data_IF_973040565245
#
_entry.id   IF_973040565245
#
_cell.length_a   1.000
_cell.length_b   1.000
_cell.length_c   1.000
_cell.angle_alpha   90.00
_cell.angle_beta   90.00
_cell.angle_gamma   90.00
#
_symmetry.space_group_name_H-M   'P 1'
#
loop_
_entity.id
_entity.type
_entity.pdbx_description
1 polymer ?
#
# COMPACT_ATOMS: atom_id res chain seq x y z
N UNK A 1 -15.95 -17.54 -2.40
CA UNK A 1 -14.74 -16.42 -3.76
C UNK A 1 -16.00 -15.29 -4.07
N UNK A 2 -15.61 -14.58 -3.80
CA UNK A 2 -16.56 -13.57 -4.50
C UNK A 2 -15.13 -11.86 -5.19
N UNK A 3 -15.25 -11.76 -6.28
CA UNK A 3 -14.92 -10.68 -7.08
C UNK A 3 -15.40 -9.59 -6.95
N UNK A 4 -14.83 -8.63 -6.26
CA UNK A 4 -15.37 -7.12 -6.12
C UNK A 4 -14.21 -6.26 -6.63
N UNK A 5 -14.96 -5.08 -6.82
CA UNK A 5 -14.04 -3.81 -6.66
C UNK A 5 -13.86 -3.01 -6.24
N UNK A 6 -12.53 -2.43 -5.54
CA UNK A 6 -12.38 -1.64 -4.50
C UNK A 6 -11.54 -0.75 -4.87
N UNK A 7 -11.30 0.97 -4.41
CA UNK A 7 -10.48 1.72 -4.61
C UNK A 7 -9.90 2.02 -3.39
N UNK A 8 -8.99 1.70 -3.79
CA UNK A 8 -7.50 1.88 -2.04
C UNK A 8 -6.73 3.10 -2.84
N UNK A 9 -6.64 3.94 -1.57
CA UNK A 9 -5.87 5.25 -1.25
C UNK A 9 -4.68 4.32 -0.91
N UNK A 10 -4.00 3.73 -0.83
CA UNK A 10 -3.16 3.06 -0.04
C UNK A 10 -3.11 1.62 0.05
N UNK A 11 -1.48 1.51 -0.97
CA UNK A 11 -1.33 -0.36 -0.25
C UNK A 11 -0.14 -0.40 0.51
N UNK A 12 0.10 -1.02 1.62
CA UNK A 12 0.76 -1.04 2.75
C UNK A 12 1.27 -2.33 2.21
N UNK A 13 2.95 -2.18 2.30
CA UNK A 13 3.84 -3.24 1.93
C UNK A 13 4.41 -3.79 3.31
N UNK A 14 4.68 -2.79 4.29
CA UNK A 14 5.03 -3.62 5.57
C UNK A 14 4.74 -2.39 6.54
N UNK A 15 4.37 -2.91 7.75
CA UNK A 15 4.27 -1.99 9.19
C UNK A 15 4.91 -3.09 9.93
N UNK A 16 5.70 -2.14 10.59
CA UNK A 16 6.56 -2.42 12.02
C UNK A 16 5.92 -1.69 12.66
N UNK A 17 4.75 -1.73 13.29
CA UNK A 17 4.30 -0.51 14.53
C UNK A 17 5.80 0.30 14.88
N UNK A 18 5.01 1.80 14.98
CA UNK A 18 6.25 2.67 15.96
C UNK A 18 7.54 2.58 14.99
N UNK A 19 7.71 2.06 13.96
CA UNK A 19 8.98 2.15 13.75
C UNK A 19 9.29 1.97 12.40
N UNK A 20 8.56 1.57 11.77
CA UNK A 20 8.33 1.74 9.77
C UNK A 20 7.26 1.19 9.41
N UNK A 21 7.23 2.32 8.11
CA UNK A 21 6.00 1.72 6.82
C UNK A 21 6.10 1.98 5.79
N UNK A 22 6.24 0.93 5.09
CA UNK A 22 6.26 1.05 3.72
C UNK A 22 4.73 0.56 2.78
N UNK A 23 4.75 1.67 1.81
CA UNK A 23 3.61 1.64 1.32
C UNK A 23 3.46 2.88 -0.03
N UNK A 24 2.66 1.95 -1.15
CA UNK A 24 2.16 2.82 -2.14
C UNK A 24 1.08 3.79 -2.32
N UNK A 25 1.26 5.08 -2.29
CA UNK A 25 0.28 5.84 -1.86
C UNK A 25 -0.41 6.59 -3.53
N UNK A 26 -1.56 6.56 -3.45
CA UNK A 26 -2.30 7.33 -4.79
C UNK A 26 -4.14 6.63 -5.06
N UNK A 27 -4.37 6.62 -6.14
CA UNK A 27 -5.65 6.03 -6.14
C UNK A 27 -5.49 4.71 -6.78
N UNK A 28 -6.11 3.61 -6.40
CA UNK A 28 -5.96 2.44 -7.07
C UNK A 28 -7.61 1.38 -7.07
N UNK A 29 -7.88 1.61 -8.24
CA UNK A 29 -8.73 0.58 -9.01
C UNK A 29 -8.54 -0.83 -8.61
N UNK A 30 -8.64 -1.90 -8.31
CA UNK A 30 -8.21 -2.96 -8.04
C UNK A 30 -9.32 -3.97 -8.26
N UNK A 31 -9.21 -5.06 -8.64
CA UNK A 31 -10.34 -6.20 -8.73
C UNK A 31 -9.51 -7.06 -7.38
N UNK A 32 -10.46 -7.29 -6.51
CA UNK A 32 -10.25 -8.41 -5.22
C UNK A 32 -11.25 -9.43 -4.98
N UNK A 33 -10.22 -10.50 -5.15
CA UNK A 33 -10.76 -11.91 -5.09
C UNK A 33 -10.81 -11.98 -3.15
N UNK A 34 -12.32 -11.88 -3.07
CA UNK A 34 -12.50 -11.63 -1.45
C UNK A 34 -12.62 -13.39 -1.20
N UNK A 35 -12.13 -13.80 0.07
CA UNK A 35 -11.87 -15.03 0.65
C UNK A 35 -13.16 -15.26 2.13
N UNK A 36 -13.69 -14.20 2.84
CA UNK A 36 -13.94 -13.12 3.95
C UNK A 36 -13.65 -12.11 3.97
N UNK A 37 -15.13 -11.28 3.76
CA UNK A 37 -15.13 -9.83 4.36
C UNK A 37 -16.53 -9.15 4.79
N UNK A 38 -16.80 -8.06 4.29
CA UNK A 38 -17.81 -6.78 3.97
C UNK A 38 -17.52 -6.03 3.59
N UNK A 39 -18.28 -5.09 2.99
CA UNK A 39 -17.96 -3.90 2.29
C UNK A 39 -16.41 -3.12 2.67
N UNK A 40 -16.53 -3.04 3.93
CA UNK A 40 -15.39 -2.20 4.74
C UNK A 40 -14.57 -3.00 5.71
N UNK A 41 -14.30 -3.91 5.68
CA UNK A 41 -13.20 -4.73 6.08
C UNK A 41 -13.19 -5.99 5.59
N UNK A 42 -12.01 -7.08 5.10
CA UNK A 42 -11.56 -8.17 4.66
C UNK A 42 -10.50 -8.62 4.10
N UNK A 43 -10.46 -10.03 3.89
CA UNK A 43 -9.28 -10.17 3.37
C UNK A 43 -9.44 -11.12 1.86
N UNK A 44 -8.61 -10.70 1.24
CA UNK A 44 -8.61 -11.26 -0.21
C UNK A 44 -7.27 -11.07 -0.97
N UNK A 45 -7.30 -11.37 -1.99
CA UNK A 45 -6.30 -11.19 -3.61
C UNK A 45 -6.71 -9.93 -4.04
N UNK A 46 -5.49 -8.93 -4.27
CA UNK A 46 -5.79 -8.63 -5.92
C UNK A 46 -5.24 -9.30 -6.99
N UNK A 47 -6.31 -9.50 -7.80
CA UNK A 47 -6.33 -10.46 -9.03
C UNK A 47 -5.80 -9.75 -10.23
N UNK A 48 -6.25 -8.07 -10.03
CA UNK A 48 -5.92 -7.21 -11.12
C UNK A 48 -6.19 -5.92 -10.51
N UNK A 49 -5.26 -4.81 -11.83
CA UNK A 49 -5.56 -3.64 -11.37
C UNK A 49 -6.01 -2.60 -11.88
N UNK A 50 -7.27 -2.11 -12.00
CA UNK A 50 -7.37 -1.72 -13.58
C UNK A 50 -7.10 0.33 -13.76
N UNK A 51 -6.65 0.67 -12.65
CA UNK A 51 -6.03 1.67 -13.21
C UNK A 51 -5.53 2.40 -11.67
N UNK A 52 -4.82 3.19 -11.66
CA UNK A 52 -3.72 3.85 -11.10
C UNK A 52 -3.39 5.21 -11.38
N UNK A 53 -3.63 5.90 -10.44
CA UNK A 53 -3.52 8.02 -10.78
C UNK A 53 -2.56 8.17 -9.58
N UNK A 54 -1.81 8.56 -9.79
CA UNK A 54 -0.58 9.27 -8.88
C UNK A 54 -0.08 8.43 -8.07
N UNK A 55 0.57 7.33 -8.13
CA UNK A 55 1.16 6.72 -7.85
C UNK A 55 2.53 6.90 -7.34
N UNK A 56 3.03 6.76 -5.63
CA UNK A 56 4.17 7.00 -5.02
C UNK A 56 4.58 6.30 -4.43
N UNK A 57 5.58 5.75 -4.13
CA UNK A 57 5.97 4.98 -3.28
C UNK A 57 6.24 5.46 -2.12
N UNK A 58 6.89 5.05 -0.70
CA UNK A 58 6.76 5.62 0.54
C UNK A 58 7.46 4.85 1.77
N UNK A 59 8.20 4.87 2.07
CA UNK A 59 9.02 4.21 3.18
C UNK A 59 9.31 5.09 4.29
N UNK A 60 8.57 4.98 5.45
CA UNK A 60 8.63 5.85 6.35
C UNK A 60 9.61 5.56 7.89
N UNK A 61 10.44 6.01 8.32
CA UNK A 61 11.07 5.56 9.68
C UNK A 61 10.49 6.54 10.47
N UNK A 62 10.60 5.73 11.42
CA UNK A 62 10.38 6.59 13.23
C UNK A 62 11.82 6.44 13.75
N UNK A 63 12.56 7.81 14.30
CA UNK A 63 13.41 8.16 14.53
C UNK A 63 13.35 7.70 16.41
N UNK A 64 14.51 7.33 16.80
CA UNK A 64 14.33 7.42 18.41
C UNK A 64 13.98 8.37 19.59
N UNK A 65 13.60 9.58 18.70
CA UNK A 65 13.61 10.56 19.50
C UNK A 65 11.74 10.88 18.91
N UNK A 66 11.52 10.06 18.20
CA UNK A 66 9.95 9.90 17.64
C UNK A 66 9.15 10.87 16.22
N UNK A 67 10.80 11.25 15.73
CA UNK A 67 10.61 12.16 14.85
C UNK A 67 10.15 10.78 13.29
N UNK A 68 9.81 11.76 12.12
CA UNK A 68 9.09 10.62 11.05
C UNK A 68 10.09 11.27 9.64
N UNK A 69 11.11 10.32 9.28
CA UNK A 69 11.92 10.54 8.71
C UNK A 69 11.03 10.05 6.84
N UNK A 70 9.99 10.60 5.95
CA UNK A 70 9.80 9.61 5.20
C UNK A 70 10.26 9.84 3.74
N UNK A 71 11.12 9.04 3.11
CA UNK A 71 11.51 8.24 1.92
C UNK A 71 10.95 8.41 1.10
N UNK A 72 10.42 9.25 -0.46
CA UNK A 72 9.55 8.67 -1.21
C UNK A 72 9.79 8.86 -3.03
N UNK A 73 9.71 7.84 -3.77
CA UNK A 73 9.57 8.13 -4.89
C UNK A 73 8.52 7.49 -5.93
N UNK A 74 8.62 8.27 -6.77
CA UNK A 74 7.44 8.30 -7.91
C UNK A 74 7.45 7.22 -8.95
N UNK A 75 6.67 6.58 -9.17
CA UNK A 75 6.46 5.23 -9.65
C UNK A 75 5.48 5.20 -10.72
N UNK A 76 5.48 3.99 -11.87
CA UNK A 76 4.36 4.15 -12.73
C UNK A 76 2.79 3.03 -12.44
N UNK A 77 2.20 3.15 -13.11
CA UNK A 77 1.12 2.15 -12.97
C UNK A 77 1.69 0.70 -13.27
N UNK A 78 2.68 0.82 -14.03
CA UNK A 78 3.35 -0.57 -14.75
C UNK A 78 3.81 -1.31 -13.63
N UNK A 79 4.91 -0.53 -12.65
CA UNK A 79 5.49 -0.73 -11.67
C UNK A 79 4.32 -1.53 -10.62
N UNK A 80 3.61 -0.31 -10.28
CA UNK A 80 2.35 -0.95 -9.08
C UNK A 80 1.51 -1.75 -9.47
N UNK A 81 1.35 -2.57 -10.68
CA UNK A 81 1.19 -3.64 -11.23
C UNK A 81 1.49 -4.68 -11.18
N UNK A 82 3.08 -4.76 -11.01
CA UNK A 82 3.97 -5.56 -11.08
C UNK A 82 4.10 -5.94 -9.32
N UNK A 83 4.01 -5.12 -8.98
CA UNK A 83 4.50 -4.98 -7.17
C UNK A 83 3.05 -5.65 -6.67
N UNK A 84 1.70 -5.57 -6.99
CA UNK A 84 0.82 -6.07 -6.04
C UNK A 84 -0.23 -6.87 -6.71
N UNK A 85 -0.07 -7.03 -8.06
CA UNK A 85 -1.45 -7.94 -8.34
C UNK A 85 -0.97 -9.18 -8.20
N UNK A 86 -2.02 -10.23 -7.64
CA UNK A 86 -1.12 -11.64 -7.74
C UNK A 86 -0.93 -12.01 -5.42
N UNK A 87 -0.87 -9.94 -4.94
CA UNK A 87 -0.90 -10.71 -3.63
C UNK A 87 -1.82 -10.53 -2.77
N UNK A 88 -1.68 -11.54 -2.24
CA UNK A 88 -2.96 -11.72 -0.63
C UNK A 88 -2.70 -10.70 0.45
N UNK A 89 -4.03 -10.18 0.79
CA UNK A 89 -3.59 -8.71 2.19
C UNK A 89 -5.46 -9.08 2.96
N UNK A 90 -5.36 -7.71 3.46
CA UNK A 90 -6.85 -7.59 4.17
C UNK A 90 -6.65 -6.30 3.60
N UNK A 91 -7.92 -5.13 3.66
CA UNK A 91 -8.28 -4.09 3.50
C UNK A 91 -9.47 -3.96 4.81
N UNK A 92 -8.91 -2.60 4.64
CA UNK A 92 -10.26 -1.70 5.92
C UNK A 92 -10.33 -0.83 5.40
N UNK A 93 -11.60 -0.49 5.79
CA UNK A 93 -12.32 1.44 5.05
C UNK A 93 -12.21 1.91 6.67
N UNK A 94 -11.67 3.32 6.71
CA UNK A 94 -11.28 3.97 8.33
C UNK A 94 -12.46 5.33 7.52
N UNK A 95 -13.44 5.38 8.14
CA UNK A 95 -13.87 6.69 8.00
C UNK A 95 -13.66 8.03 8.96
N UNK A 96 -12.74 7.31 10.01
CA UNK A 96 -11.94 8.57 10.82
C UNK A 96 -11.10 9.20 10.68
N UNK A 97 -10.77 9.12 9.17
CA UNK A 97 -10.17 10.21 8.18
C UNK A 97 -10.85 10.75 7.21
N UNK A 98 -10.28 12.62 6.85
CA UNK A 98 -11.15 12.99 6.26
C UNK A 98 -9.93 13.28 5.18
N UNK A 99 -9.99 12.67 3.74
CA UNK A 99 -11.60 11.65 3.45
C UNK A 99 -11.23 9.94 4.17
N UNK A 100 -12.06 9.70 4.30
CA UNK A 100 -11.98 8.17 4.56
C UNK A 100 -11.09 7.34 3.50
N UNK A 101 -10.30 6.75 4.33
CA UNK A 101 -8.96 6.08 3.58
C UNK A 101 -9.49 4.48 3.62
N UNK A 102 -9.50 4.04 2.69
CA UNK A 102 -9.36 2.53 1.77
C UNK A 102 -7.90 1.88 1.56
N UNK A 103 -8.08 1.19 2.58
CA UNK A 103 -6.50 0.59 2.67
C UNK A 103 -5.86 -0.73 2.47
N UNK A 104 -5.22 -1.51 1.69
CA UNK A 104 -5.03 -2.63 1.65
C UNK A 104 -3.54 -3.17 1.78
N UNK A 105 -3.57 -4.24 3.05
CA UNK A 105 -2.18 -4.38 3.40
C UNK A 105 -2.03 -5.78 3.40
N UNK A 106 -0.67 -6.35 2.94
CA UNK A 106 0.15 -7.30 1.93
C UNK A 106 -0.06 -8.45 3.58
N UNK A 107 -0.13 -9.37 2.97
CA UNK A 107 0.35 -10.59 3.91
C UNK A 107 1.36 -11.01 3.61
N UNK A 108 2.06 -11.40 3.24
CA UNK A 108 3.49 -11.58 3.18
C UNK A 108 4.04 -9.78 2.61
N UNK A 109 4.73 -9.61 3.57
CA UNK A 109 5.07 -8.25 4.39
C UNK A 109 6.66 -7.82 3.53
N UNK A 110 6.44 -6.90 2.73
CA UNK A 110 8.47 -6.67 2.30
C UNK A 110 8.39 -4.77 2.53
N UNK A 111 9.27 -4.90 2.92
CA UNK A 111 9.60 -2.89 2.62
C UNK A 111 10.22 -2.75 1.41
N UNK A 112 9.50 -1.39 1.27
CA UNK A 112 9.84 -0.62 -0.12
C UNK A 112 11.29 0.09 0.08
N UNK A 113 12.56 -0.52 -0.20
CA UNK A 113 14.20 0.15 -0.31
C UNK A 113 14.02 1.48 -1.24
N UNK A 114 13.52 2.47 -0.30
CA UNK A 114 13.60 3.83 -0.95
C UNK A 114 15.18 4.50 -0.94
N UNK A 115 16.59 4.26 -1.50
CA UNK A 115 17.63 4.94 -1.35
C UNK A 115 17.57 6.27 -1.46
N UNK A 116 18.02 6.93 0.00
CA UNK A 116 18.45 8.35 -0.87
C UNK A 116 19.29 9.14 -1.79
N UNK A 117 18.95 10.35 -2.39
CA UNK A 117 19.82 10.24 -3.67
C UNK A 117 20.46 10.89 -3.15
N UNK A 118 22.02 10.61 -3.31
CA UNK A 118 23.60 11.30 -2.93
C UNK A 118 24.40 10.99 -1.70
N UNK A 119 23.99 9.65 -1.37
CA UNK A 119 25.65 8.60 -1.04
C UNK A 119 26.29 8.57 -1.35
N UNK A 120 27.56 9.21 -1.41
CA UNK A 120 28.57 8.84 -2.12
C UNK A 120 29.20 7.68 -2.60
N UNK A 121 28.67 6.55 -2.14
CA UNK A 121 28.91 5.16 -2.62
C UNK A 121 27.73 4.68 -3.23
N UNK A 122 27.40 4.87 -4.48
CA UNK A 122 26.65 4.44 -5.60
C UNK A 122 27.52 3.81 -6.92
#
# INVERSE_FOLDING_TARGET
MVEREHTFCEIVTFDYPMWRKSYAAGTFRAIVEEYEGSEKAGRGKIVKILSVERPKLYDDYTDLHGGVDSLSKSTTAEDIKKLFEGKEGTYEHDEGYLPPRHMFKLKDQFPIEIKPSGMPFG
#
